data_IF_641048220347
#
_entry.id   IF_641048220347
#
_cell.length_a   1.000
_cell.length_b   1.000
_cell.length_c   1.000
_cell.angle_alpha   90.00
_cell.angle_beta   90.00
_cell.angle_gamma   90.00
#
_symmetry.space_group_name_H-M   'P 1'
#
loop_
_entity.id
_entity.type
_entity.pdbx_description
1 polymer ?
#
# COMPACT_ATOMS: atom_id res chain seq x y z
N UNK A 1 19.23 3.55 76.13
CA UNK A 1 17.99 1.73 75.92
C UNK A 1 17.47 1.38 74.80
N UNK A 2 17.82 0.87 73.83
CA UNK A 2 16.31 0.17 73.01
C UNK A 2 15.70 -0.44 72.94
N UNK A 3 14.45 -0.10 72.70
CA UNK A 3 13.31 -0.65 71.78
C UNK A 3 13.02 -0.87 70.59
N UNK A 4 13.28 -1.89 69.83
CA UNK A 4 12.51 -1.79 68.55
C UNK A 4 11.24 -2.27 68.75
N UNK A 5 9.87 -1.91 68.15
CA UNK A 5 8.60 -3.20 68.02
C UNK A 5 8.23 -2.51 66.92
N UNK A 6 8.59 -3.57 65.49
CA UNK A 6 8.11 -3.70 64.04
C UNK A 6 7.04 -3.37 64.13
N UNK A 7 6.47 -2.64 62.75
CA UNK A 7 5.34 -2.50 62.32
C UNK A 7 5.81 -3.36 61.03
N UNK A 8 4.77 -4.28 60.94
CA UNK A 8 4.48 -5.32 59.92
C UNK A 8 4.29 -4.92 58.57
N UNK A 9 5.32 -5.09 57.38
CA UNK A 9 5.01 -4.95 56.49
C UNK A 9 4.13 -5.45 55.40
N UNK A 10 2.82 -5.43 55.60
CA UNK A 10 2.55 -6.35 54.13
C UNK A 10 1.72 -5.36 53.27
N UNK A 11 2.75 -4.45 52.55
CA UNK A 11 2.25 -4.12 50.86
C UNK A 11 2.45 -5.73 50.12
N UNK A 12 1.76 -5.98 49.46
CA UNK A 12 1.41 -7.09 48.44
C UNK A 12 1.40 -6.29 47.51
N UNK A 13 2.50 -5.55 46.76
CA UNK A 13 2.51 -4.83 45.53
C UNK A 13 2.59 -5.95 44.65
N UNK A 14 1.56 -6.19 44.23
CA UNK A 14 1.05 -7.01 42.38
C UNK A 14 1.24 -6.52 41.91
N UNK A 15 2.78 -5.57 41.08
CA UNK A 15 3.18 -5.26 39.93
C UNK A 15 3.07 -6.58 38.84
N UNK A 16 2.42 -6.28 38.24
CA UNK A 16 2.11 -6.98 36.79
C UNK A 16 3.35 -6.46 36.24
N UNK A 17 4.55 -6.48 36.15
CA UNK A 17 5.62 -5.79 35.58
C UNK A 17 4.81 -5.99 33.72
N UNK A 18 4.57 -4.97 33.29
CA UNK A 18 3.73 -5.53 31.76
C UNK A 18 5.21 -5.16 30.98
N UNK A 19 5.56 -6.27 30.15
CA UNK A 19 6.61 -6.00 29.47
C UNK A 19 6.70 -5.30 28.39
N UNK A 20 6.26 -4.15 28.11
CA UNK A 20 6.09 -2.90 27.28
C UNK A 20 6.73 -3.33 25.95
N UNK A 21 8.03 -4.21 26.12
CA UNK A 21 8.32 -4.44 23.98
C UNK A 21 7.42 -5.51 24.20
N UNK A 22 7.04 -6.44 24.57
CA UNK A 22 6.88 -7.48 24.42
C UNK A 22 5.28 -7.45 23.70
N UNK A 23 4.64 -6.44 24.32
CA UNK A 23 3.56 -6.17 23.63
C UNK A 23 3.44 -5.32 22.63
N UNK A 24 4.64 -4.51 22.51
CA UNK A 24 5.17 -4.32 21.15
C UNK A 24 5.53 -4.58 19.77
N UNK A 25 5.98 -5.97 20.42
CA UNK A 25 6.41 -7.22 19.20
C UNK A 25 5.36 -7.52 19.05
N UNK A 26 4.45 -8.45 20.07
CA UNK A 26 3.26 -8.89 19.59
C UNK A 26 2.12 -8.20 18.76
N UNK A 27 2.37 -7.00 18.99
CA UNK A 27 1.50 -5.91 18.20
C UNK A 27 1.63 -5.95 16.72
N UNK A 28 2.96 -5.30 16.56
CA UNK A 28 3.76 -5.22 15.72
C UNK A 28 3.56 -6.69 14.73
N UNK A 29 3.89 -7.79 15.07
CA UNK A 29 3.68 -9.06 14.33
C UNK A 29 2.50 -9.02 14.06
N UNK A 30 1.09 -8.94 14.87
CA UNK A 30 0.11 -9.07 14.64
C UNK A 30 -0.31 -7.88 13.26
N UNK A 31 0.02 -6.67 13.01
CA UNK A 31 0.36 -5.65 12.26
C UNK A 31 0.37 -6.19 10.73
N UNK A 32 1.65 -6.82 11.20
CA UNK A 32 2.31 -7.50 9.79
C UNK A 32 1.16 -8.24 9.33
N UNK A 33 0.68 -9.45 9.94
CA UNK A 33 -0.16 -10.12 9.36
C UNK A 33 -1.59 -10.01 9.36
N UNK A 34 -1.85 -9.15 9.44
CA UNK A 34 -3.32 -8.14 9.22
C UNK A 34 -3.07 -7.58 8.10
N UNK A 35 -1.86 -7.18 7.87
CA UNK A 35 -1.20 -6.51 6.15
C UNK A 35 -1.23 -7.60 5.43
N UNK A 36 -0.45 -8.31 5.61
CA UNK A 36 -0.19 -9.76 4.89
C UNK A 36 -1.69 -10.32 4.44
N UNK A 37 -2.46 -10.61 5.03
CA UNK A 37 -3.85 -11.38 4.95
C UNK A 37 -4.40 -10.39 3.82
N UNK A 38 -4.52 -8.95 4.30
CA UNK A 38 -5.28 -8.18 3.26
C UNK A 38 -5.16 -8.15 2.14
N UNK A 39 -3.45 -7.88 2.14
CA UNK A 39 -2.92 -8.23 0.50
C UNK A 39 -3.48 -9.37 -0.19
N UNK A 40 -3.39 -10.70 0.35
CA UNK A 40 -3.67 -12.15 0.21
C UNK A 40 -4.95 -11.61 -0.40
N UNK A 41 -5.82 -11.31 0.93
CA UNK A 41 -7.58 -11.49 -0.03
C UNK A 41 -7.88 -10.50 -1.07
N UNK A 42 -7.00 -9.97 -1.71
CA UNK A 42 -7.00 -8.37 -2.71
C UNK A 42 -6.15 -9.51 -3.71
N UNK A 43 -5.94 -10.53 -3.80
CA UNK A 43 -4.42 -11.05 -5.04
C UNK A 43 -3.07 -10.87 -4.98
N UNK A 44 -2.63 -9.90 -4.20
CA UNK A 44 -1.65 -10.12 -4.36
C UNK A 44 -0.61 -10.79 -3.22
N UNK A 45 0.20 -11.72 -4.10
CA UNK A 45 1.12 -13.02 -3.81
C UNK A 45 2.68 -12.25 -3.24
N UNK A 46 3.38 -12.75 -2.42
CA UNK A 46 4.50 -12.44 -1.84
C UNK A 46 5.18 -13.24 -2.35
N UNK A 47 6.13 -13.41 -3.08
CA UNK A 47 7.25 -13.51 -4.00
C UNK A 47 8.56 -12.94 -3.40
N UNK A 48 9.32 -14.32 -2.93
CA UNK A 48 10.66 -13.86 -2.66
C UNK A 48 11.46 -13.70 -3.98
N UNK A 49 12.52 -12.42 -4.37
CA UNK A 49 12.77 -12.07 -5.30
C UNK A 49 14.42 -11.62 -5.31
N UNK A 50 15.28 -12.63 -5.56
CA UNK A 50 16.96 -12.21 -5.74
C UNK A 50 17.04 -10.91 -6.42
N UNK A 51 17.65 -10.03 -5.82
CA UNK A 51 18.15 -8.66 -6.62
C UNK A 51 19.73 -8.41 -6.43
N UNK A 52 20.37 -8.65 -7.11
CA UNK A 52 22.08 -8.25 -7.26
C UNK A 52 22.07 -6.69 -6.99
N UNK A 53 22.61 -6.23 -6.45
CA UNK A 53 23.82 -4.88 -5.69
C UNK A 53 23.25 -3.87 -6.70
N UNK A 54 23.89 -4.01 -8.02
CA UNK A 54 23.39 -2.58 -9.13
C UNK A 54 22.21 -2.59 -9.19
N UNK A 55 21.04 -3.81 -9.14
CA UNK A 55 20.04 -3.89 -9.77
C UNK A 55 19.05 -3.37 -8.47
N UNK A 56 19.64 -3.64 -7.53
CA UNK A 56 18.47 -2.77 -5.96
C UNK A 56 19.41 -1.01 -5.67
N UNK A 57 20.13 -0.73 -5.89
CA UNK A 57 20.72 0.39 -6.08
C UNK A 57 19.64 1.17 -7.29
N UNK A 58 19.63 0.84 -8.20
CA UNK A 58 18.86 1.41 -9.72
C UNK A 58 17.22 1.73 -8.93
N UNK A 59 16.67 0.45 -8.81
CA UNK A 59 15.57 0.54 -7.98
C UNK A 59 15.33 1.06 -6.91
N UNK A 60 16.41 1.38 -6.07
CA UNK A 60 16.39 2.86 -4.48
C UNK A 60 16.76 3.94 -5.49
N UNK A 61 17.54 3.97 -6.54
CA UNK A 61 16.97 5.71 -6.99
C UNK A 61 15.94 5.79 -7.73
N UNK A 62 15.21 4.97 -8.40
CA UNK A 62 13.82 5.55 -8.89
C UNK A 62 12.90 5.52 -7.77
N UNK A 63 12.93 4.84 -6.35
CA UNK A 63 12.05 5.13 -5.70
C UNK A 63 12.24 6.24 -5.09
N UNK A 64 13.57 6.81 -4.46
CA UNK A 64 13.71 8.53 -4.47
C UNK A 64 13.24 9.16 -5.58
N UNK A 65 13.25 9.05 -6.46
CA UNK A 65 12.85 9.94 -7.64
C UNK A 65 11.24 10.02 -7.72
N UNK A 66 10.68 8.98 -7.38
CA UNK A 66 9.09 8.63 -7.38
C UNK A 66 8.45 9.45 -5.81
N UNK A 67 9.14 8.70 -4.55
CA UNK A 67 8.79 9.34 -3.63
C UNK A 67 9.47 9.98 -2.34
N UNK A 68 10.38 11.11 -2.77
CA UNK A 68 11.30 12.32 -2.75
C UNK A 68 12.04 11.51 -1.28
N UNK A 69 11.92 10.55 -0.99
CA UNK A 69 12.68 9.93 0.46
C UNK A 69 13.64 8.54 -0.29
N UNK A 70 14.68 8.51 0.07
CA UNK A 70 16.00 7.46 -0.02
C UNK A 70 15.08 6.17 0.78
N UNK A 71 15.43 4.91 -0.14
CA UNK A 71 15.24 3.59 0.40
C UNK A 71 16.25 3.29 1.75
N UNK A 72 15.95 2.30 2.49
CA UNK A 72 16.91 1.77 3.47
C UNK A 72 17.74 1.41 2.82
N UNK A 73 18.78 0.89 2.14
CA UNK A 73 19.34 0.08 1.55
C UNK A 73 20.44 -0.90 2.86
N UNK A 74 20.73 -0.50 3.77
CA UNK A 74 21.72 -1.13 4.66
C UNK A 74 21.08 -1.66 6.01
N UNK A 75 20.12 -1.46 6.58
CA UNK A 75 18.87 -1.51 7.30
C UNK A 75 17.63 -2.73 6.66
N UNK A 76 16.80 -3.08 7.14
CA UNK A 76 16.06 -3.66 7.28
C UNK A 76 15.17 -3.55 5.46
N UNK A 77 15.72 -4.47 5.05
CA UNK A 77 15.10 -4.18 3.13
C UNK A 77 13.36 -4.06 3.27
N UNK A 78 13.28 -2.50 2.78
CA UNK A 78 11.72 -2.55 2.43
C UNK A 78 10.86 -3.35 0.94
N UNK A 79 11.07 -4.43 1.11
CA UNK A 79 10.94 -4.79 -0.21
C UNK A 79 9.11 -5.02 -0.69
N UNK A 80 8.46 -4.22 0.41
CA UNK A 80 6.97 -3.82 0.11
C UNK A 80 6.92 -2.74 -1.03
N UNK A 81 7.90 -1.73 -0.58
CA UNK A 81 8.41 -0.54 -1.23
C UNK A 81 8.94 -0.68 -2.36
N UNK A 82 9.96 -1.71 -2.53
CA UNK A 82 10.80 -1.62 -4.07
C UNK A 82 9.60 -2.83 -5.02
N UNK A 83 8.51 -3.44 -4.46
CA UNK A 83 7.77 -4.38 -5.49
C UNK A 83 6.33 -3.17 -6.18
N UNK A 84 6.27 -1.87 -5.63
CA UNK A 84 6.08 -0.66 -6.27
C UNK A 84 6.16 -0.33 -7.32
N UNK A 85 7.73 0.13 -6.95
CA UNK A 85 9.05 0.42 -8.25
C UNK A 85 9.15 -0.75 -9.44
N UNK A 86 9.08 -2.30 -9.17
CA UNK A 86 9.08 -3.31 -10.02
C UNK A 86 7.81 -3.25 -10.90
N UNK A 87 6.64 -2.38 -10.34
CA UNK A 87 5.35 -2.76 -10.56
C UNK A 87 5.41 -1.69 -11.66
N UNK A 88 6.05 -0.32 -11.35
CA UNK A 88 5.99 0.76 -12.37
C UNK A 88 6.95 0.31 -13.40
N UNK A 89 7.98 -0.26 -13.28
CA UNK A 89 9.38 -0.10 -13.96
C UNK A 89 8.44 -1.99 -15.33
N UNK A 90 7.81 -2.66 -14.74
CA UNK A 90 6.81 -4.01 -14.99
C UNK A 90 5.94 -3.07 -16.40
N UNK A 91 5.38 -2.34 -15.74
CA UNK A 91 4.33 -1.34 -16.64
C UNK A 91 4.85 -0.91 -17.83
N UNK A 92 6.18 -0.04 -17.25
CA UNK A 92 6.71 0.96 -18.24
C UNK A 92 7.61 -0.10 -19.76
N UNK A 93 7.83 -0.91 -19.29
CA UNK A 93 8.22 -1.82 -20.52
C UNK A 93 7.17 -2.42 -21.26
N UNK A 94 6.10 -3.18 -20.97
CA UNK A 94 5.14 -3.87 -21.02
C UNK A 94 4.77 -2.98 -22.39
N UNK A 95 4.25 -1.51 -21.79
CA UNK A 95 4.02 -0.45 -22.95
C UNK A 95 4.33 -0.25 -24.19
N UNK A 96 6.40 -0.04 -23.71
CA UNK A 96 7.14 0.37 -24.55
C UNK A 96 7.43 -0.71 -25.40
N UNK A 97 7.19 -2.27 -25.21
CA UNK A 97 7.64 -3.61 -26.16
C UNK A 97 6.59 -3.92 -26.69
N UNK A 98 5.26 -4.37 -25.90
CA UNK A 98 4.21 -4.98 -26.68
C UNK A 98 2.92 -4.06 -26.71
N UNK A 99 2.80 -2.85 -25.61
CA UNK A 99 1.46 -2.39 -26.13
C UNK A 99 1.94 -1.25 -27.79
N UNK A 100 2.60 -0.35 -27.88
CA UNK A 100 3.38 0.56 -28.85
C UNK A 100 3.42 -0.54 -30.55
N UNK A 101 4.00 -1.83 -30.33
CA UNK A 101 4.09 -2.88 -31.50
C UNK A 101 2.64 -3.57 -31.81
N UNK A 102 1.88 -3.19 -30.71
CA UNK A 102 0.50 -4.03 -30.72
C UNK A 102 0.31 -5.42 -30.76
N UNK A 103 1.24 -6.28 -30.77
CA UNK A 103 1.48 -7.24 -29.52
C UNK A 103 0.88 -7.91 -28.11
N UNK A 104 0.52 -7.18 -27.64
CA UNK A 104 0.41 -7.00 -26.48
C UNK A 104 -0.88 -7.23 -26.04
N UNK A 105 -1.30 -8.00 -25.29
CA UNK A 105 -2.88 -8.94 -24.77
C UNK A 105 -3.47 -8.61 -23.56
N UNK A 106 -2.66 -7.80 -22.55
CA UNK A 106 -2.56 -7.11 -21.23
C UNK A 106 -3.50 -5.65 -21.56
N UNK A 107 -4.78 -5.55 -20.89
CA UNK A 107 -4.82 -3.92 -20.49
C UNK A 107 -3.79 -3.00 -20.74
N UNK A 108 -3.63 -1.85 -21.29
CA UNK A 108 -2.98 -0.98 -21.93
C UNK A 108 -2.93 0.06 -20.47
N UNK A 109 -2.04 -0.42 -19.29
CA UNK A 109 -2.33 0.08 -18.25
C UNK A 109 -1.29 1.50 -18.20
N UNK A 110 -1.19 2.74 -17.63
CA UNK A 110 -0.59 3.42 -17.93
C UNK A 110 0.52 3.27 -16.67
N UNK A 111 1.86 3.52 -16.77
CA UNK A 111 2.60 3.27 -15.20
C UNK A 111 2.65 4.23 -14.49
N UNK A 112 2.46 4.05 -13.48
CA UNK A 112 2.36 5.08 -12.27
C UNK A 112 3.13 5.27 -11.29
N UNK A 113 3.64 6.22 -11.80
CA UNK A 113 4.81 7.25 -11.55
C UNK A 113 5.19 7.72 -10.12
N UNK A 114 4.03 8.33 -9.59
CA UNK A 114 3.94 8.82 -8.32
C UNK A 114 3.37 7.51 -7.14
N UNK A 115 3.41 8.42 -6.06
CA UNK A 115 3.06 7.56 -5.10
C UNK A 115 1.35 7.15 -4.69
N UNK A 116 0.76 8.47 -5.32
CA UNK A 116 -0.80 8.35 -5.33
C UNK A 116 -1.00 7.62 -6.56
N UNK A 117 -0.68 7.96 -7.49
CA UNK A 117 -0.77 6.89 -9.00
C UNK A 117 -0.79 5.60 -8.40
N UNK A 118 0.03 4.82 -8.01
CA UNK A 118 0.83 3.82 -7.75
C UNK A 118 -0.28 3.21 -6.71
N UNK A 119 -0.88 4.29 -5.38
CA UNK A 119 -1.93 3.71 -4.46
C UNK A 119 -2.80 3.73 -5.60
N UNK A 120 -3.41 4.29 -6.97
CA UNK A 120 -4.36 3.75 -7.80
C UNK A 120 -4.81 2.78 -8.18
N UNK A 121 -3.31 2.61 -8.93
CA UNK A 121 -3.02 1.27 -9.87
C UNK A 121 -3.03 -0.23 -8.20
N UNK A 122 -2.76 -0.32 -7.10
CA UNK A 122 -3.32 -1.10 -6.34
C UNK A 122 -4.20 -1.20 -6.12
N UNK A 123 -5.27 0.02 -6.31
CA UNK A 123 -6.73 -0.22 -5.61
C UNK A 123 -7.02 -1.10 -7.06
N UNK A 124 -6.75 -0.73 -8.32
CA UNK A 124 -7.12 -1.58 -9.57
C UNK A 124 -7.07 -2.91 -9.44
N UNK A 125 -5.59 -3.21 -9.25
CA UNK A 125 -5.51 -4.80 -9.15
C UNK A 125 -6.12 -5.50 -8.07
N UNK A 126 -5.99 -5.02 -6.60
CA UNK A 126 -7.31 -5.21 -6.19
C UNK A 126 -8.85 -5.38 -5.93
N UNK A 127 -9.24 -4.38 -6.96
CA UNK A 127 -11.01 -4.78 -7.18
C UNK A 127 -10.85 -5.43 -8.60
N UNK A 128 -9.97 -5.43 -9.30
CA UNK A 128 -9.94 -6.87 -10.94
C UNK A 128 -10.08 -7.97 -9.91
N UNK A 129 -8.82 -8.66 -9.01
CA UNK A 129 -8.71 -9.50 -8.54
C UNK A 129 -10.11 -9.74 -7.73
N UNK A 130 -11.00 -8.85 -7.03
CA UNK A 130 -12.23 -9.07 -6.91
C UNK A 130 -13.36 -9.69 -7.75
N UNK A 131 -13.31 -9.11 -8.68
CA UNK A 131 -14.44 -9.40 -9.91
C UNK A 131 -13.73 -10.50 -10.60
N UNK A 132 -12.83 -10.98 -10.78
CA UNK A 132 -12.24 -12.22 -11.33
C UNK A 132 -12.70 -13.54 -10.67
N UNK A 133 -13.23 -12.92 -8.69
CA UNK A 133 -13.56 -14.02 -7.76
C UNK A 133 -15.23 -13.33 -7.92
N UNK A 134 -15.89 -13.40 -8.78
CA UNK A 134 -17.22 -13.20 -9.36
C UNK A 134 -17.91 -12.00 -7.92
N UNK A 135 -17.42 -11.57 -7.46
CA UNK A 135 -17.99 -10.17 -6.50
C UNK A 135 -18.32 -8.84 -7.71
N UNK A 136 -19.76 -8.67 -7.06
CA UNK A 136 -20.49 -7.86 -7.83
C UNK A 136 -19.57 -6.32 -7.41
N UNK A 137 -19.99 -5.07 -8.43
CA UNK A 137 -19.51 -3.57 -7.86
C UNK A 137 -19.99 -3.82 -6.22
N UNK A 138 -20.61 -3.46 -6.48
CA UNK A 138 -21.18 -3.11 -4.88
C UNK A 138 -20.60 -4.28 -3.19
N UNK A 139 -20.34 -5.36 -3.71
CA UNK A 139 -20.01 -6.44 -2.85
C UNK A 139 -18.26 -5.85 -2.69
N UNK A 140 -17.72 -5.24 -3.45
CA UNK A 140 -16.13 -4.92 -3.81
C UNK A 140 -15.96 -3.84 -2.89
N UNK A 141 -16.83 -2.48 -3.19
CA UNK A 141 -16.89 -1.48 -2.39
C UNK A 141 -16.95 -1.63 -1.38
N UNK A 142 -18.19 -2.40 -0.77
CA UNK A 142 -17.98 -3.07 0.84
C UNK A 142 -16.74 -3.60 1.09
N UNK A 143 -16.39 -4.42 0.84
CA UNK A 143 -14.95 -5.37 1.01
C UNK A 143 -13.72 -4.73 1.02
N UNK A 144 -14.21 -3.45 0.16
CA UNK A 144 -13.09 -2.22 0.27
C UNK A 144 -12.65 -1.33 1.11
N UNK A 145 -13.75 -1.12 1.32
CA UNK A 145 -13.70 -0.11 2.81
C UNK A 145 -13.81 -0.81 4.04
N UNK A 146 -14.37 -2.00 4.21
CA UNK A 146 -13.84 -2.88 5.20
C UNK A 146 -12.61 -3.46 5.68
N UNK A 147 -12.40 -3.35 4.88
CA UNK A 147 -10.61 -4.09 4.35
C UNK A 147 -9.81 -2.48 4.84
N UNK A 148 -10.47 -1.58 5.20
CA UNK A 148 -9.70 -0.25 5.27
C UNK A 148 -8.48 0.55 4.12
N UNK A 149 -9.46 0.06 2.53
CA UNK A 149 -8.93 0.90 1.63
C UNK A 149 -9.33 2.33 1.29
N UNK A 150 -8.09 3.33 1.10
CA UNK A 150 -8.83 4.56 0.76
C UNK A 150 -9.63 4.65 -0.40
N UNK A 151 -10.53 5.43 0.03
CA UNK A 151 -11.48 5.75 -1.51
C UNK A 151 -10.38 6.41 -2.63
N UNK A 152 -11.04 5.67 -4.32
CA UNK A 152 -10.28 6.88 -4.99
C UNK A 152 -9.90 8.19 -4.76
N UNK A 153 -11.38 8.75 -4.66
CA UNK A 153 -12.01 10.17 -4.52
C UNK A 153 -10.94 11.01 -2.97
N UNK A 154 -10.69 10.05 -2.23
CA UNK A 154 -9.61 10.88 -0.97
C UNK A 154 -8.34 11.22 -1.52
N UNK A 155 -7.86 11.01 -2.73
CA UNK A 155 -6.35 11.90 -3.32
C UNK A 155 -6.49 11.77 -4.93
N UNK A 156 -7.68 11.58 -5.59
CA UNK A 156 -8.16 12.23 -7.04
C UNK A 156 -8.27 13.24 -6.85
N UNK A 157 -8.01 14.10 -8.21
CA UNK A 157 -8.71 15.85 -8.30
C UNK A 157 -9.70 15.61 -8.66
N UNK A 158 -10.89 15.03 -9.24
CA UNK A 158 -12.43 14.20 -8.85
C UNK A 158 -12.87 14.30 -8.12
N UNK A 159 -11.70 13.70 -6.71
CA UNK A 159 -12.96 13.97 -5.44
C UNK A 159 -12.04 15.16 -4.17
N UNK A 160 -11.37 16.25 -4.90
CA UNK A 160 -11.27 17.43 -3.86
C UNK A 160 -12.52 18.25 -3.25
N UNK A 161 -14.07 17.26 -3.78
CA UNK A 161 -15.31 17.88 -2.90
C UNK A 161 -15.74 16.95 -1.98
N UNK A 162 -15.49 15.93 -2.20
CA UNK A 162 -15.98 14.72 -1.59
C UNK A 162 -15.32 14.63 0.21
N UNK A 163 -15.99 15.19 1.17
CA UNK A 163 -15.66 14.39 2.45
C UNK A 163 -15.99 13.08 2.63
N UNK A 164 -16.48 12.40 1.59
CA UNK A 164 -16.94 10.78 2.13
C UNK A 164 -15.70 10.25 1.45
N UNK A 165 -15.17 9.76 2.76
CA UNK A 165 -14.23 9.01 2.79
C UNK A 165 -15.12 7.07 2.76
N UNK A 166 -16.22 7.37 1.75
CA UNK A 166 -16.87 6.31 1.70
C UNK A 166 -16.00 5.57 -0.17
N UNK A 167 -16.10 4.45 -0.01
CA UNK A 167 -16.69 3.78 -1.16
C UNK A 167 -18.05 3.46 -1.71
N UNK A 168 -18.22 4.14 -2.70
CA UNK A 168 -19.10 4.02 -3.93
C UNK A 168 -19.18 2.68 -4.99
N UNK A 169 -19.91 2.45 -5.30
CA UNK A 169 -20.24 1.61 -6.77
C UNK A 169 -19.44 2.32 -7.73
N UNK A 170 -19.90 3.39 -8.10
CA UNK A 170 -19.09 4.67 -9.35
C UNK A 170 -17.71 3.99 -8.98
N UNK A 171 -17.10 4.21 -7.92
CA UNK A 171 -15.81 4.09 -7.59
C UNK A 171 -14.92 2.86 -8.56
N UNK A 172 -15.83 2.06 -7.95
CA UNK A 172 -15.20 0.41 -8.29
C UNK A 172 -15.56 0.49 -9.51
N UNK A 173 -16.67 0.97 -10.47
CA UNK A 173 -17.04 1.14 -11.74
C UNK A 173 -15.72 1.36 -12.57
N UNK A 174 -15.11 3.11 -12.09
CA UNK A 174 -14.11 3.61 -12.82
C UNK A 174 -13.25 3.51 -12.25
N UNK A 175 -12.80 2.54 -11.36
CA UNK A 175 -11.47 1.70 -11.53
C UNK A 175 -11.52 1.03 -12.36
N UNK A 176 -12.44 0.02 -12.55
CA UNK A 176 -12.03 -1.81 -13.27
C UNK A 176 -12.35 -0.65 -15.17
N UNK A 177 -12.93 0.43 -15.28
CA UNK A 177 -13.07 1.09 -16.54
C UNK A 177 -10.88 1.37 -16.79
N UNK A 178 -10.64 1.13 -17.82
CA UNK A 178 -9.02 0.69 -18.58
C UNK A 178 -9.24 2.64 -18.75
N UNK A 179 -9.90 3.03 -19.23
CA UNK A 179 -10.01 4.69 -19.92
C UNK A 179 -10.07 5.60 -18.64
N UNK A 180 -11.10 5.28 -17.97
CA UNK A 180 -11.29 6.44 -16.99
C UNK A 180 -9.90 5.96 -15.20
N UNK A 181 -9.19 5.14 -15.31
CA UNK A 181 -8.72 4.28 -14.65
C UNK A 181 -7.23 5.49 -15.38
N UNK A 182 -6.86 5.10 -16.61
CA UNK A 182 -5.70 6.03 -16.98
C UNK A 182 -5.86 7.40 -17.06
N UNK A 183 -7.11 7.91 -17.23
CA UNK A 183 -7.01 9.29 -16.94
C UNK A 183 -6.63 9.56 -15.97
N UNK A 184 -7.01 9.34 -14.64
CA UNK A 184 -6.88 9.69 -13.32
C UNK A 184 -4.74 9.36 -13.07
N UNK A 185 -4.68 8.20 -13.89
CA UNK A 185 -3.32 7.75 -13.32
C UNK A 185 -2.50 8.69 -14.43
N UNK A 186 -2.76 9.16 -15.26
CA UNK A 186 -1.99 10.60 -16.00
C UNK A 186 -2.09 11.41 -15.46
N UNK A 187 -3.26 12.17 -14.48
CA UNK A 187 -3.30 13.17 -13.60
C UNK A 187 -2.72 13.60 -12.28
N UNK A 188 -2.75 12.02 -11.75
CA UNK A 188 -1.74 11.95 -10.40
C UNK A 188 -0.10 12.13 -11.08
N UNK A 189 0.03 11.58 -12.25
CA UNK A 189 1.78 11.65 -12.67
C UNK A 189 2.10 13.15 -12.73
N UNK A 190 1.01 13.88 -13.49
CA UNK A 190 1.65 15.43 -13.48
C UNK A 190 2.00 16.10 -12.50
N UNK A 191 3.05 16.59 -12.66
CA UNK A 191 3.65 17.73 -11.24
C UNK A 191 2.60 18.74 -10.83
N UNK A 192 2.65 18.39 -9.70
CA UNK A 192 1.85 19.49 -8.66
C UNK A 192 2.23 21.13 -9.22
N UNK A 193 2.11 21.90 -9.81
CA UNK A 193 2.21 23.18 -9.76
C UNK A 193 2.61 23.68 -8.86
N UNK A 194 3.22 23.78 -8.00
CA UNK A 194 3.61 24.65 -6.56
C UNK A 194 3.43 25.89 -7.37
N UNK A 195 2.56 26.60 -6.96
CA UNK A 195 2.35 28.00 -6.70
C UNK A 195 3.23 28.55 -5.94
N UNK A 196 4.12 28.98 -6.54
CA UNK A 196 5.72 29.62 -6.38
C UNK A 196 5.15 31.00 -5.42
#
# INVERSE_FOLDING_TARGET
>A
MMNDSQTPKNKVENTVEIDLNKIKLERDAENKAKKAKKYADAGFTRTKIYLGTDTYEKLAEIYQYQYGKKLNINGRKEIDKLSRVISYCINKVYEKIYIKNKDGQLPDILPADKPDSQLLYDLYQAAMYLEEQNYSTNKISKKMQNDGYPSPSSFTLYGARSRQNRWTVQQVEDLLDIKVLNKDIEDLNKPKHRKK
#
